data_IF_788490018525
#
_entry.id   IF_788490018525
#
_cell.length_a   1.000
_cell.length_b   1.000
_cell.length_c   1.000
_cell.angle_alpha   90.00
_cell.angle_beta   90.00
_cell.angle_gamma   90.00
#
_symmetry.space_group_name_H-M   'P 1'
#
loop_
_entity.id
_entity.type
_entity.pdbx_description
1 polymer ?
#
# COMPACT_ATOMS: atom_id res chain seq x y z
N UNK A 1 -16.76 7.50 7.30
CA UNK A 1 -15.77 6.52 7.92
C UNK A 1 -15.59 5.08 7.51
N UNK A 2 -14.68 3.91 6.94
CA UNK A 2 -14.89 2.50 7.03
C UNK A 2 -14.10 1.89 7.84
N UNK A 3 -14.53 0.38 8.24
CA UNK A 3 -13.88 -0.27 9.33
C UNK A 3 -12.72 -1.00 8.33
N UNK A 4 -12.29 -0.63 7.18
CA UNK A 4 -11.13 -0.99 6.56
C UNK A 4 -10.80 -0.89 5.23
N UNK A 5 -9.76 -1.48 4.78
CA UNK A 5 -9.17 -0.81 3.08
C UNK A 5 -10.10 -1.73 2.09
N UNK A 6 -10.74 -2.79 2.57
CA UNK A 6 -11.61 -3.80 1.52
C UNK A 6 -12.63 -2.84 1.60
N UNK A 7 -13.52 -2.18 3.01
CA UNK A 7 -14.50 -2.10 2.97
C UNK A 7 -14.30 -0.46 1.78
N UNK A 8 -13.74 0.33 2.09
CA UNK A 8 -13.49 1.33 1.15
C UNK A 8 -13.40 0.71 -0.24
N UNK A 9 -12.71 0.02 -0.44
CA UNK A 9 -12.61 -0.05 -2.08
C UNK A 9 -13.89 -0.64 -2.76
N UNK A 10 -14.58 -1.93 -1.92
CA UNK A 10 -15.54 -2.24 -2.48
C UNK A 10 -16.69 -0.96 -2.51
N UNK A 11 -17.01 -0.38 -1.05
CA UNK A 11 -17.59 1.03 -1.95
C UNK A 11 -17.94 1.16 -2.32
N UNK A 12 -16.79 1.75 -3.02
CA UNK A 12 -16.15 2.60 -4.16
C UNK A 12 -16.40 1.96 -5.68
N UNK A 13 -16.22 0.69 -5.43
CA UNK A 13 -16.75 -0.37 -7.14
C UNK A 13 -17.69 -0.07 -7.24
N UNK A 14 -19.02 -0.90 -6.18
CA UNK A 14 -20.50 -1.07 -6.05
C UNK A 14 -21.02 0.94 -6.24
N UNK A 15 -20.26 1.48 -6.05
CA UNK A 15 -20.83 2.68 -6.56
C UNK A 15 -20.64 2.99 -7.73
N UNK A 16 -19.20 2.72 -8.47
CA UNK A 16 -19.41 3.21 -9.75
C UNK A 16 -19.91 1.89 -10.63
N UNK A 17 -20.64 0.79 -9.96
CA UNK A 17 -20.96 -0.27 -10.69
C UNK A 17 -22.73 -0.02 -10.75
N UNK A 18 -22.96 1.22 -10.16
CA UNK A 18 -24.26 1.61 -10.46
C UNK A 18 -24.97 1.97 -11.80
N UNK A 19 -26.01 1.68 -12.01
CA UNK A 19 -26.53 2.15 -13.75
C UNK A 19 -26.75 3.93 -13.69
N UNK A 20 -25.99 4.10 -14.28
CA UNK A 20 -26.13 5.90 -14.56
C UNK A 20 -25.20 6.73 -13.72
N UNK A 21 -24.36 6.24 -13.19
CA UNK A 21 -23.12 6.67 -12.01
C UNK A 21 -22.19 6.77 -13.24
N UNK A 22 -21.35 8.46 -13.70
CA UNK A 22 -20.47 8.34 -14.76
C UNK A 22 -19.32 8.66 -13.66
N UNK A 23 -19.49 8.75 -12.32
CA UNK A 23 -18.51 9.24 -11.76
C UNK A 23 -18.21 9.05 -10.19
N UNK A 24 -17.10 8.86 -9.73
CA UNK A 24 -17.40 8.50 -7.74
C UNK A 24 -16.53 9.61 -7.35
N UNK A 25 -16.71 10.32 -6.90
CA UNK A 25 -15.42 11.35 -5.52
C UNK A 25 -15.61 10.61 -4.66
N UNK A 26 -14.56 9.61 -4.14
CA UNK A 26 -14.29 9.06 -2.87
C UNK A 26 -13.82 10.55 -1.65
N UNK A 27 -14.75 9.81 -0.26
CA UNK A 27 -14.78 10.77 0.62
C UNK A 27 -13.93 9.82 1.70
N UNK A 28 -14.14 8.74 1.37
CA UNK A 28 -14.36 7.68 2.58
C UNK A 28 -12.77 7.39 3.23
N UNK A 29 -12.61 7.45 4.75
CA UNK A 29 -11.61 6.90 5.17
C UNK A 29 -11.57 6.05 6.30
N UNK A 30 -10.85 5.27 6.41
CA UNK A 30 -10.67 3.77 7.06
C UNK A 30 -10.50 4.30 8.81
N UNK A 31 -11.32 4.17 9.49
CA UNK A 31 -11.05 4.55 11.05
C UNK A 31 -10.08 3.44 11.63
N UNK A 32 -9.01 4.09 12.06
CA UNK A 32 -7.67 3.78 12.52
C UNK A 32 -8.27 3.18 14.32
N UNK A 33 -8.05 1.91 14.33
CA UNK A 33 -8.11 1.27 15.71
C UNK A 33 -7.55 2.06 17.00
N UNK A 34 -6.21 3.39 16.46
CA UNK A 34 -5.68 3.77 17.20
C UNK A 34 -5.05 5.76 16.80
N UNK A 35 -5.83 6.48 16.81
CA UNK A 35 -5.71 7.70 16.20
C UNK A 35 -4.70 8.44 16.37
N UNK A 36 -3.74 8.65 15.21
CA UNK A 36 -2.34 9.34 15.40
C UNK A 36 -2.35 10.59 15.00
N UNK A 37 -1.70 12.01 15.40
CA UNK A 37 -1.92 13.53 15.01
C UNK A 37 -0.64 12.87 13.53
N UNK A 38 -1.27 13.59 12.69
CA UNK A 38 0.07 14.03 11.11
C UNK A 38 1.33 14.29 11.49
N UNK A 39 1.95 14.49 12.10
CA UNK A 39 3.07 14.05 13.18
C UNK A 39 3.74 12.83 13.31
N UNK A 40 3.10 12.16 14.15
CA UNK A 40 3.61 11.12 14.07
C UNK A 40 3.31 9.47 13.38
N UNK A 41 2.15 10.16 12.46
CA UNK A 41 1.89 9.30 11.04
C UNK A 41 3.09 9.43 10.52
N UNK A 42 3.71 10.57 9.91
CA UNK A 42 4.47 11.41 9.15
C UNK A 42 5.78 10.31 9.55
N UNK A 43 6.22 10.86 11.32
CA UNK A 43 7.29 9.60 11.68
C UNK A 43 7.29 8.63 11.25
N UNK A 44 6.41 8.25 11.85
CA UNK A 44 6.35 6.57 11.59
C UNK A 44 6.01 5.65 10.25
N UNK A 45 5.78 6.72 9.50
CA UNK A 45 6.19 6.73 7.57
C UNK A 45 7.79 6.69 7.16
N UNK A 46 7.92 7.10 7.30
CA UNK A 46 9.43 8.15 6.90
C UNK A 46 10.28 7.16 7.81
N UNK A 47 10.03 6.62 8.66
CA UNK A 47 10.97 5.09 9.08
C UNK A 47 10.66 4.23 8.14
N UNK A 48 9.49 3.68 8.24
CA UNK A 48 9.50 2.63 7.13
C UNK A 48 9.82 2.99 5.49
N UNK A 49 9.99 3.95 5.02
CA UNK A 49 10.32 4.05 4.14
C UNK A 49 11.73 4.59 4.14
N UNK A 50 12.42 4.89 4.80
CA UNK A 50 13.83 5.03 5.39
C UNK A 50 14.63 3.67 5.68
N UNK A 51 14.09 2.33 5.94
CA UNK A 51 14.50 1.02 6.37
C UNK A 51 14.31 0.44 4.75
N UNK A 52 13.49 0.75 3.96
CA UNK A 52 12.94 -0.35 2.58
C UNK A 52 14.12 -0.03 2.29
N UNK A 53 14.65 -1.05 1.82
CA UNK A 53 16.16 -1.38 0.99
C UNK A 53 15.98 -0.97 -0.04
N UNK A 54 14.68 -1.46 -1.33
CA UNK A 54 14.29 -0.93 -2.50
C UNK A 54 14.41 0.40 -2.63
N UNK A 55 14.07 1.31 -1.53
CA UNK A 55 13.92 2.71 -1.64
C UNK A 55 15.29 3.36 -1.39
N UNK A 56 16.53 2.45 -0.51
CA UNK A 56 17.36 3.34 -0.67
C UNK A 56 18.25 4.06 -1.57
N UNK A 57 18.24 4.03 -2.80
CA UNK A 57 18.32 4.73 -3.53
C UNK A 57 17.13 5.94 -4.34
N UNK A 58 16.66 6.18 -3.68
CA UNK A 58 15.10 7.15 -3.78
C UNK A 58 15.55 8.40 -3.07
N UNK A 59 15.54 9.87 -3.30
CA UNK A 59 15.93 11.00 -2.74
C UNK A 59 14.29 10.88 -2.07
N UNK A 60 14.12 11.13 -0.91
CA UNK A 60 13.13 11.32 0.07
C UNK A 60 13.21 12.57 1.05
N UNK A 61 11.77 13.12 0.48
CA UNK A 61 11.77 14.63 1.47
C UNK A 61 10.33 14.57 1.81
N UNK A 62 9.91 15.13 2.61
CA UNK A 62 8.55 15.47 3.87
C UNK A 62 8.62 16.81 3.78
N UNK A 63 6.84 17.09 3.50
CA UNK A 63 6.65 18.41 4.21
C UNK A 63 5.96 18.03 5.98
N UNK A 64 6.95 19.05 6.48
CA UNK A 64 6.50 18.98 7.61
C UNK A 64 6.52 20.72 8.42
N UNK A 65 4.71 21.22 8.46
CA UNK A 65 4.44 22.46 8.65
C UNK A 65 4.68 23.50 7.67
N UNK A 66 4.70 22.91 6.63
CA UNK A 66 4.87 23.67 5.32
C UNK A 66 5.95 24.01 4.90
N UNK A 67 7.29 23.47 5.03
CA UNK A 67 8.34 23.00 4.89
C UNK A 67 8.66 21.78 4.16
N UNK A 68 9.44 21.75 3.11
CA UNK A 68 10.21 20.16 2.83
C UNK A 68 11.32 20.53 3.22
N UNK A 69 11.53 19.05 3.39
CA UNK A 69 12.94 18.88 4.14
C UNK A 69 13.16 17.31 3.52
N UNK A 70 14.46 17.79 3.11
CA UNK A 70 14.81 16.00 2.83
C UNK A 70 15.42 15.58 3.64
N UNK A 71 15.70 13.94 3.73
CA UNK A 71 15.44 12.74 4.57
C UNK A 71 16.87 12.10 4.22
N UNK A 72 16.57 11.88 2.76
CA UNK A 72 17.41 10.88 2.27
C UNK A 72 18.00 11.55 1.02
N UNK A 73 19.12 11.61 0.28
CA UNK A 73 19.13 11.63 -0.92
C UNK A 73 20.05 10.61 -1.98
N UNK A 74 19.24 10.61 -3.01
CA UNK A 74 19.39 9.69 -3.72
C UNK A 74 21.58 9.46 -4.18
N UNK A 75 22.25 8.44 -4.16
CA UNK A 75 23.28 8.07 -5.12
C UNK A 75 23.79 8.11 -6.09
N UNK A 76 23.92 9.42 -7.04
CA UNK A 76 24.10 10.28 -8.08
C UNK A 76 23.06 10.26 -9.35
N UNK A 77 23.93 9.51 -10.43
CA UNK A 77 23.05 9.99 -12.10
C UNK A 77 21.68 8.84 -11.98
N UNK A 78 21.91 7.61 -11.20
CA UNK A 78 20.82 6.55 -11.26
C UNK A 78 20.06 6.52 -10.19
N UNK A 79 19.20 7.22 -9.73
CA UNK A 79 18.28 7.91 -8.77
C UNK A 79 17.20 6.57 -9.16
N UNK A 80 16.36 5.96 -7.99
CA UNK A 80 15.40 5.07 -8.58
C UNK A 80 14.01 5.88 -8.38
N UNK A 81 14.30 7.06 -7.63
CA UNK A 81 12.96 7.95 -7.41
C UNK A 81 13.41 9.28 -6.74
N UNK A 82 12.35 10.29 -6.93
CA UNK A 82 12.36 10.89 -5.64
C UNK A 82 10.61 11.09 -5.53
N UNK A 83 10.70 10.93 -3.95
CA UNK A 83 9.46 10.69 -3.10
C UNK A 83 8.84 12.29 -2.18
N UNK A 84 7.82 12.61 -2.57
CA UNK A 84 7.99 13.65 -1.62
C UNK A 84 6.38 13.46 -0.78
N UNK A 85 6.63 13.30 0.92
CA UNK A 85 5.73 12.67 1.54
C UNK A 85 4.89 13.27 2.16
N UNK A 86 3.64 13.95 2.02
CA UNK A 86 3.18 14.79 3.42
C UNK A 86 1.19 14.25 4.09
N UNK A 87 0.97 14.86 5.07
CA UNK A 87 0.09 13.91 5.91
C UNK A 87 -0.90 15.12 6.63
N UNK A 88 -2.03 15.12 6.02
CA UNK A 88 -2.81 16.01 6.36
C UNK A 88 -4.21 15.31 7.04
N UNK A 89 -5.05 15.20 8.13
CA UNK A 89 -5.93 15.00 8.78
C UNK A 89 -6.29 13.37 8.68
N UNK A 90 -4.89 13.47 8.62
CA UNK A 90 -4.37 11.20 8.75
C UNK A 90 -4.53 10.71 7.30
N UNK A 91 -4.52 11.15 6.57
CA UNK A 91 -4.25 11.37 4.41
C UNK A 91 -2.71 11.15 4.32
N UNK A 92 -2.26 10.41 3.86
CA UNK A 92 -1.36 9.95 3.79
C UNK A 92 -0.84 10.78 1.83
N UNK A 93 -0.22 11.05 1.30
CA UNK A 93 -0.03 11.74 0.28
C UNK A 93 1.67 11.38 -0.62
N UNK A 94 1.39 10.54 -1.16
CA UNK A 94 3.17 10.05 -1.75
C UNK A 94 2.83 10.93 -2.93
N UNK A 95 4.17 11.57 -3.39
CA UNK A 95 3.76 12.63 -4.66
C UNK A 95 5.03 12.47 -5.29
N UNK A 96 5.39 12.63 -6.71
CA UNK A 96 7.24 12.75 -7.05
C UNK A 96 6.63 11.38 -8.18
N UNK A 97 7.95 10.91 -8.49
CA UNK A 97 8.30 10.05 -9.19
C UNK A 97 9.35 8.09 -8.76
N UNK A 98 9.23 7.17 -9.48
CA UNK A 98 10.16 5.71 -9.15
C UNK A 98 10.21 5.30 -10.66
N UNK A 99 10.98 4.41 -10.49
CA UNK A 99 11.49 3.74 -11.54
C UNK A 99 10.50 2.71 -12.41
N UNK A 100 9.84 1.97 -10.99
CA UNK A 100 8.95 0.83 -11.16
C UNK A 100 7.74 0.97 -10.57
N UNK A 101 6.52 0.17 -10.97
CA UNK A 101 5.42 0.02 -10.48
C UNK A 101 5.33 -0.75 -8.90
N UNK A 102 6.47 -1.96 -8.63
CA UNK A 102 7.51 -2.18 -7.55
C UNK A 102 7.68 -1.26 -5.86
N UNK A 103 8.44 -0.29 -6.63
CA UNK A 103 8.41 0.98 -5.75
C UNK A 103 7.23 1.79 -5.44
N UNK A 104 6.59 1.79 -6.26
CA UNK A 104 5.37 2.77 -5.98
C UNK A 104 4.05 1.91 -5.22
N UNK A 105 4.33 0.57 -5.15
CA UNK A 105 2.82 -0.67 -4.60
C UNK A 105 3.76 -0.33 -3.23
N UNK A 106 5.03 -0.65 -2.93
CA UNK A 106 5.67 -0.68 -1.75
C UNK A 106 5.62 0.40 -0.65
N UNK A 107 5.93 1.53 -1.52
CA UNK A 107 5.47 2.84 -0.48
C UNK A 107 4.16 3.26 -0.23
N UNK A 108 3.02 2.93 -1.54
CA UNK A 108 1.84 2.41 -0.47
C UNK A 108 1.04 2.20 0.48
N UNK A 109 1.97 0.04 0.34
CA UNK A 109 1.54 -0.70 1.40
C UNK A 109 2.22 -0.27 2.92
N UNK A 110 3.01 0.61 2.68
CA UNK A 110 4.41 0.84 3.93
C UNK A 110 3.39 2.43 4.59
N UNK A 111 2.94 3.07 3.78
CA UNK A 111 1.89 4.61 4.20
C UNK A 111 0.28 3.68 4.99
N UNK A 112 -0.53 2.55 4.37
CA UNK A 112 -1.18 2.00 4.52
C UNK A 112 -0.94 0.97 6.03
N UNK A 113 -0.06 0.37 5.99
CA UNK A 113 0.84 -0.11 7.29
C UNK A 113 0.96 1.03 8.55
N UNK A 114 0.76 2.41 8.55
CA UNK A 114 1.14 3.18 9.61
C UNK A 114 0.25 3.69 9.96
N UNK A 115 0.47 3.39 11.86
CA UNK A 115 -0.26 3.64 12.31
C UNK A 115 -1.12 4.86 12.49
N UNK A 116 -2.44 4.76 12.45
CA UNK A 116 -2.88 5.78 12.45
C UNK A 116 -3.42 6.56 10.62
N UNK A 117 -2.66 6.04 9.78
CA UNK A 117 -3.17 5.99 8.30
C UNK A 117 -5.07 6.62 8.16
N UNK A 118 -5.43 7.18 7.79
CA UNK A 118 -6.92 7.01 7.47
C UNK A 118 -7.16 6.75 5.59
N UNK A 119 -6.05 6.88 4.94
CA UNK A 119 -6.24 7.24 3.97
C UNK A 119 -5.21 7.20 2.73
N UNK A 120 -4.62 7.16 1.24
CA UNK A 120 -3.76 6.93 1.13
C UNK A 120 -3.97 7.13 -0.18
N UNK A 121 -3.18 8.70 -0.86
CA UNK A 121 -3.41 8.86 -1.83
C UNK A 121 -1.92 8.50 -2.68
N UNK A 122 -1.93 8.05 -3.36
CA UNK A 122 -0.46 7.41 -4.13
C UNK A 122 -0.29 7.80 -5.60
N UNK A 123 0.24 9.32 -5.79
CA UNK A 123 0.07 9.83 -6.82
C UNK A 123 1.99 9.71 -7.02
N UNK A 124 2.75 8.94 -7.04
CA UNK A 124 3.94 8.23 -7.63
C UNK A 124 3.68 8.15 -9.22
N UNK A 125 4.47 9.04 -9.97
CA UNK A 125 4.82 8.61 -11.25
C UNK A 125 5.51 7.34 -11.51
N UNK A 126 5.59 6.76 -12.06
CA UNK A 126 6.23 5.37 -12.44
C UNK A 126 6.88 5.51 -14.12
N UNK A 127 8.65 6.02 -13.85
CA UNK A 127 9.48 6.49 -14.96
C UNK A 127 10.41 5.56 -15.46
N UNK A 128 10.59 4.98 -16.24
CA UNK A 128 9.55 4.98 -17.67
C UNK A 128 8.19 4.41 -17.49
N UNK A 129 7.21 4.54 -17.92
CA UNK A 129 6.09 3.98 -17.67
C UNK A 129 6.03 2.56 -17.94
N UNK A 130 5.50 2.27 -17.21
CA UNK A 130 5.17 0.53 -17.10
C UNK A 130 3.60 -0.36 -17.13
N UNK A 131 3.63 -0.99 -17.92
CA UNK A 131 2.29 -1.64 -17.82
C UNK A 131 1.87 -2.77 -16.73
N UNK A 132 1.07 -2.69 -16.09
CA UNK A 132 0.33 -3.21 -15.00
C UNK A 132 -0.31 -4.40 -15.80
N UNK A 133 0.42 -5.94 -14.99
CA UNK A 133 -0.34 -6.86 -15.25
C UNK A 133 -0.34 -7.94 -13.80
N UNK A 134 -0.90 -8.53 -14.61
CA UNK A 134 -1.38 -9.72 -13.12
C UNK A 134 -0.01 -10.62 -12.72
N UNK A 135 0.62 -11.33 -13.34
CA UNK A 135 1.83 -11.38 -12.68
C UNK A 135 2.80 -10.56 -11.64
N UNK A 136 2.60 -8.87 -12.44
CA UNK A 136 3.51 -7.85 -11.28
C UNK A 136 2.27 -8.06 -10.21
N UNK A 137 0.89 -7.76 -9.83
CA UNK A 137 0.32 -7.71 -9.01
C UNK A 137 0.77 -8.84 -8.07
N UNK A 138 0.49 -9.99 -8.46
CA UNK A 138 1.26 -11.54 -7.93
C UNK A 138 2.51 -11.47 -7.06
N UNK A 139 3.52 -11.09 -7.60
CA UNK A 139 4.57 -10.70 -7.08
C UNK A 139 4.78 -9.15 -6.30
N UNK A 140 4.57 -8.44 -6.43
CA UNK A 140 4.65 -7.56 -5.17
C UNK A 140 3.47 -7.95 -4.25
N UNK A 141 2.99 -8.20 -4.58
CA UNK A 141 1.80 -9.55 -2.82
C UNK A 141 2.78 -10.45 -2.41
N UNK A 142 3.66 -11.16 -2.85
CA UNK A 142 4.39 -11.99 -2.29
C UNK A 142 5.14 -11.10 -2.00
N UNK A 143 6.31 -10.55 -2.39
CA UNK A 143 6.77 -9.48 -1.53
C UNK A 143 6.30 -8.74 -0.37
N UNK A 144 5.28 -8.18 -0.22
CA UNK A 144 4.72 -7.96 0.68
C UNK A 144 4.55 -8.58 2.03
N UNK A 145 4.09 -9.80 1.63
CA UNK A 145 3.67 -11.04 2.70
C UNK A 145 5.39 -11.27 2.88
N UNK A 146 6.24 -11.38 2.16
CA UNK A 146 7.50 -11.60 2.98
C UNK A 146 8.37 -10.68 3.85
N UNK A 147 7.87 -9.40 3.64
CA UNK A 147 8.39 -8.21 4.23
C UNK A 147 7.18 -7.97 5.98
N UNK A 148 6.39 -8.60 5.86
CA UNK A 148 5.17 -8.21 7.06
C UNK A 148 5.47 -9.19 8.26
N UNK A 149 6.04 -8.70 9.64
CA UNK A 149 6.64 -9.79 10.25
C UNK A 149 5.48 -10.12 10.83
N UNK A 150 3.92 -9.92 10.56
CA UNK A 150 2.82 -10.60 11.08
C UNK A 150 2.71 -12.17 10.19
N UNK A 151 3.53 -11.94 9.31
CA UNK A 151 3.22 -13.68 8.61
C UNK A 151 4.23 -14.48 8.43
N UNK A 152 4.86 -15.12 9.53
CA UNK A 152 6.07 -15.49 10.38
C UNK A 152 6.62 -16.73 9.29
N UNK A 153 5.51 -17.17 8.08
CA UNK A 153 5.87 -18.38 7.21
C UNK A 153 5.14 -17.87 6.15
N UNK A 154 5.82 -16.53 4.88
CA UNK A 154 5.09 -16.37 3.79
C UNK A 154 5.16 -17.77 3.03
N UNK A 155 5.64 -18.45 2.85
CA UNK A 155 6.32 -19.22 1.62
C UNK A 155 5.26 -20.89 1.77
N UNK A 156 4.31 -20.54 2.21
CA UNK A 156 2.43 -21.27 3.04
C UNK A 156 1.82 -20.76 1.93
N UNK A 157 1.92 -19.56 1.52
CA UNK A 157 1.09 -18.66 1.00
C UNK A 157 1.61 -18.78 -0.44
N UNK A 158 0.36 -19.25 -1.24
CA UNK A 158 0.39 -18.79 -2.81
C UNK A 158 -0.65 -18.03 -3.19
N UNK A 159 0.42 -17.41 -4.12
CA UNK A 159 -0.57 -15.72 -4.68
C UNK A 159 -1.10 -15.87 -6.30
N UNK A 160 -2.04 -15.81 -6.76
CA UNK A 160 -2.28 -16.16 -7.76
C UNK A 160 -3.44 -14.71 -8.45
N UNK A 161 -3.24 -14.04 -9.80
CA UNK A 161 -4.07 -13.02 -9.55
C UNK A 161 -4.24 -13.43 -11.30
N UNK A 162 -5.63 -13.10 -11.04
CA UNK A 162 -6.29 -12.92 -12.29
C UNK A 162 -7.30 -11.83 -12.75
N UNK A 163 -7.14 -10.77 -13.64
CA UNK A 163 -7.84 -9.26 -13.97
C UNK A 163 -8.01 -8.93 -12.90
N UNK A 164 -6.89 -8.63 -12.25
CA UNK A 164 -6.66 -7.87 -10.71
C UNK A 164 -7.44 -8.22 -9.71
N UNK A 165 -7.90 -9.66 -9.82
CA UNK A 165 -8.72 -10.53 -8.46
C UNK A 165 -7.45 -11.21 -7.86
N UNK A 166 -7.44 -10.81 -6.81
CA UNK A 166 -6.32 -11.94 -6.21
C UNK A 166 -6.84 -12.94 -5.56
N UNK A 167 -5.78 -14.57 -5.36
CA UNK A 167 -6.43 -15.44 -4.75
C UNK A 167 -5.01 -15.81 -4.20
N UNK A 168 -5.40 -16.24 -2.31
CA UNK A 168 -5.03 -16.01 -1.31
C UNK A 168 -5.04 -18.03 -1.24
N UNK A 169 -4.34 -18.66 -1.28
CA UNK A 169 -4.14 -20.24 -1.10
C UNK A 169 -3.28 -20.56 -0.47
N UNK A 170 -3.63 -21.83 0.35
CA UNK A 170 -2.06 -22.00 1.41
C UNK A 170 -2.99 -22.91 2.81
N UNK A 171 -1.86 -22.67 3.38
CA UNK A 171 -1.87 -22.93 4.83
C UNK A 171 -1.57 -21.82 5.65
N UNK A 172 -2.14 -20.88 6.93
CA UNK A 172 -1.65 -20.34 7.93
C UNK A 172 -1.52 -21.14 9.15
N UNK A 173 -1.37 -20.73 10.14
CA UNK A 173 -1.24 -21.04 11.48
C UNK A 173 -2.30 -20.68 12.09
N UNK A 174 -2.85 -19.63 11.78
CA UNK A 174 -3.95 -18.46 12.88
C UNK A 174 -5.00 -17.69 11.99
N UNK A 175 -5.99 -17.64 12.61
CA UNK A 175 -6.71 -16.67 11.55
C UNK A 175 -6.34 -15.44 11.55
N UNK A 176 -5.79 -14.92 12.78
CA UNK A 176 -5.26 -13.41 12.70
C UNK A 176 -4.26 -13.06 11.17
N UNK A 177 -3.35 -14.18 10.90
CA UNK A 177 -2.60 -14.26 9.79
C UNK A 177 -3.37 -14.45 8.34
N UNK A 178 -4.27 -15.31 8.65
CA UNK A 178 -5.52 -15.63 7.37
C UNK A 178 -5.78 -13.90 7.21
N UNK A 179 -6.36 -13.28 8.28
CA UNK A 179 -6.54 -11.72 8.05
C UNK A 179 -6.16 -10.87 7.68
N UNK A 180 -4.70 -11.11 8.07
CA UNK A 180 -3.47 -10.22 7.88
C UNK A 180 -2.89 -10.05 6.55
N UNK A 181 -2.85 -11.09 6.00
CA UNK A 181 -2.52 -12.02 4.42
C UNK A 181 -3.70 -10.81 3.48
N UNK A 182 -5.08 -11.30 3.76
CA UNK A 182 -5.96 -10.49 3.17
C UNK A 182 -6.01 -8.97 2.89
N UNK A 183 -5.71 -8.52 4.55
CA UNK A 183 -5.41 -7.36 4.88
C UNK A 183 -4.52 -6.47 3.61
N UNK A 184 -3.00 -6.82 3.80
CA UNK A 184 -2.19 -6.76 2.75
C UNK A 184 -2.52 -6.69 1.15
N UNK A 185 -2.92 -8.01 0.79
CA UNK A 185 -3.58 -8.22 -0.57
C UNK A 185 -4.62 -6.33 -0.42
N UNK A 186 -5.29 -6.05 0.21
CA UNK A 186 -6.19 -4.88 -0.44
C UNK A 186 -5.28 -3.46 -0.29
N UNK A 187 -4.16 -3.41 0.33
CA UNK A 187 -3.06 -2.51 0.64
C UNK A 187 -2.66 -2.46 -0.99
N UNK A 188 -2.64 -2.99 -1.63
CA UNK A 188 -2.06 -2.72 -2.93
C UNK A 188 -3.05 -2.23 -3.82
N UNK A 189 -2.39 -1.13 -4.71
CA UNK A 189 -3.33 -0.63 -5.79
C UNK A 189 -3.73 -1.47 -6.58
N UNK A 190 -4.02 -1.49 -7.97
CA UNK A 190 -4.89 -2.44 -8.94
C UNK A 190 -5.03 -4.00 -8.15
N UNK A 191 -5.32 -4.26 -7.26
CA UNK A 191 -6.29 -5.25 -6.25
C UNK A 191 -7.51 -4.45 -6.78
N UNK A 192 -8.40 -5.41 -7.31
CA UNK A 192 -9.68 -5.24 -7.46
C UNK A 192 -11.02 -6.21 -6.31
N UNK A 193 -10.29 -7.32 -6.05
CA UNK A 193 -10.95 -8.05 -5.47
C UNK A 193 -9.80 -9.35 -5.01
N UNK A 194 -10.30 -9.78 -3.83
CA UNK A 194 -9.25 -10.55 -2.95
C UNK A 194 -10.50 -11.80 -2.69
N UNK A 195 -9.83 -13.33 -2.80
CA UNK A 195 -10.38 -14.69 -2.88
C UNK A 195 -9.43 -15.14 -1.88
N UNK A 196 -9.87 -15.15 -0.76
CA UNK A 196 -8.92 -15.72 0.62
C UNK A 196 -9.44 -16.98 0.82
N UNK A 197 -8.42 -18.19 0.17
CA UNK A 197 -8.76 -19.43 0.39
C UNK A 197 -7.72 -19.91 1.37
N UNK A 198 -7.18 -19.28 1.94
CA UNK A 198 -6.04 -19.71 3.32
C UNK A 198 -6.94 -20.78 3.75
N UNK A 199 -6.38 -22.12 4.18
CA UNK A 199 -6.65 -22.97 5.52
C UNK A 199 -6.07 -22.56 6.49
N UNK A 200 -6.27 -22.40 8.08
CA UNK A 200 -5.84 -22.41 9.45
C UNK A 200 -5.43 -23.80 9.85
N UNK A 201 -4.01 -23.99 9.97
CA UNK A 201 -3.81 -25.25 10.45
C UNK A 201 -4.14 -25.50 12.07
N UNK A 202 -4.22 -26.42 12.41
CA UNK A 202 -4.47 -27.13 13.57
C UNK A 202 -3.07 -27.31 13.75
#
# INVERSE_FOLDING_TARGET
DVGSVAAKKLALELAGATPSVRGVVDRLHVAPPEPRGDGAILDALTALLLDMRELKNCTLRVIRKGETLTLQEAGGEDASGDLLVSVTDGVVTLDGWVISLSHKRMAGVLAWWTPGCRDVVNALEVQPPEQDNDDEVSDALSLVLEMDPMIPDPGQIRVHTRNYVVTLDGVVATQAEKDRAEQDAWCLFAVDSVINQLAVGR
#
